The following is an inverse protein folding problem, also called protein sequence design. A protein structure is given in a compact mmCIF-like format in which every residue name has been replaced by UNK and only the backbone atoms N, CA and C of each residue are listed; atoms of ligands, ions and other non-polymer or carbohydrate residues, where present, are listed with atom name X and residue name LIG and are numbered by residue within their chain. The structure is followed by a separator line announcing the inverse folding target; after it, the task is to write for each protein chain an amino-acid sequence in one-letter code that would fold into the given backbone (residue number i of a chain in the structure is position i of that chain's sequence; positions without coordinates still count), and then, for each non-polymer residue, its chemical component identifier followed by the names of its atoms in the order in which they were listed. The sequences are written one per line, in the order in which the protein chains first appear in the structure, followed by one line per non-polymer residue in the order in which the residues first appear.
data_IF_445896189505
#
_entry.id   IF_445896189505
#
_cell.length_a   1.000
_cell.length_b   1.000
_cell.length_c   1.000
_cell.angle_alpha   90.00
_cell.angle_beta   90.00
_cell.angle_gamma   90.00
#
_symmetry.space_group_name_H-M   'P 1'
#
loop_
_entity.id
_entity.type
_entity.pdbx_description
1 polymer ?
#
# COMPACT_ATOMS: atom_id res chain seq x y z
N UNK A 1 8.91 0.74 -21.78
CA UNK A 1 9.52 -0.35 -20.98
C UNK A 1 7.98 -0.55 -20.28
N UNK A 2 7.10 -1.25 -20.08
CA UNK A 2 6.12 -1.85 -18.71
C UNK A 2 6.73 -2.75 -17.75
N UNK A 3 6.46 -2.29 -16.46
CA UNK A 3 6.94 -3.10 -15.36
C UNK A 3 5.33 -3.31 -14.57
N UNK A 4 5.38 -5.18 -14.32
CA UNK A 4 3.73 -5.44 -13.26
C UNK A 4 4.21 -5.87 -12.44
N UNK A 5 3.82 -4.90 -11.30
CA UNK A 5 3.84 -5.13 -9.68
C UNK A 5 2.89 -5.03 -9.15
N UNK A 6 2.31 -6.73 -8.71
CA UNK A 6 0.94 -7.31 -8.71
C UNK A 6 -0.47 -7.84 -9.54
N UNK A 7 -0.14 -9.18 -9.19
CA UNK A 7 -0.75 -9.96 -9.73
C UNK A 7 -1.97 -10.36 -9.07
N UNK A 8 -3.40 -10.41 -9.67
CA UNK A 8 -4.82 -10.83 -9.66
C UNK A 8 -5.38 -11.38 -10.66
N UNK A 9 -5.31 -13.34 -10.18
CA UNK A 9 -6.16 -13.90 -11.27
C UNK A 9 -6.28 -13.28 -12.65
N UNK A 10 -5.30 -12.88 -13.85
CA UNK A 10 -5.22 -12.79 -14.68
C UNK A 10 -5.12 -11.16 -15.38
N UNK A 11 -5.45 -10.14 -13.98
CA UNK A 11 -5.31 -9.04 -13.90
C UNK A 11 -3.83 -8.58 -13.76
N UNK A 12 -2.81 -7.41 -14.01
CA UNK A 12 -2.27 -7.06 -13.94
C UNK A 12 -1.92 -5.53 -13.82
N UNK A 13 -1.36 -5.05 -12.32
CA UNK A 13 -1.62 -3.56 -12.23
C UNK A 13 0.02 -3.26 -12.87
N UNK A 14 0.75 -1.82 -12.79
CA UNK A 14 1.68 -1.34 -13.18
C UNK A 14 1.57 0.07 -13.61
N UNK A 15 2.71 0.17 -14.20
CA UNK A 15 2.89 1.60 -15.16
C UNK A 15 3.39 1.24 -16.57
N UNK A 16 3.24 2.55 -17.39
CA UNK A 16 3.36 2.97 -18.79
C UNK A 16 4.12 4.20 -18.83
N UNK A 17 4.96 4.41 -19.88
CA UNK A 17 5.32 5.80 -20.30
C UNK A 17 4.58 6.32 -21.62
N UNK A 18 3.81 7.00 -21.42
CA UNK A 18 3.29 7.48 -22.84
C UNK A 18 3.07 9.07 -23.14
N UNK A 19 4.05 9.53 -24.22
CA UNK A 19 3.61 10.88 -24.01
C UNK A 19 4.60 11.74 -23.31
N UNK A 20 6.16 10.76 -22.67
CA UNK A 20 6.91 11.10 -21.22
C UNK A 20 6.08 11.33 -20.01
N UNK A 21 4.95 10.92 -20.08
CA UNK A 21 4.17 10.77 -18.73
C UNK A 21 4.23 9.30 -18.37
N UNK A 22 4.71 8.74 -16.81
CA UNK A 22 4.37 7.77 -15.85
C UNK A 22 2.78 7.18 -15.80
N UNK A 23 2.25 6.80 -16.67
CA UNK A 23 0.67 5.97 -16.12
C UNK A 23 0.47 5.18 -16.05
N UNK A 24 0.18 4.98 -14.57
CA UNK A 24 -0.88 3.80 -14.12
C UNK A 24 -1.51 3.24 -14.84
N UNK A 25 -1.96 1.82 -14.87
CA UNK A 25 -2.68 1.05 -15.47
C UNK A 25 -2.48 -0.28 -15.70
N UNK A 26 -3.55 -0.89 -16.01
CA UNK A 26 -3.34 -3.12 -15.82
C UNK A 26 -4.04 -3.44 -17.00
N UNK A 27 -3.82 -3.94 -17.27
CA UNK A 27 -3.22 -5.61 -18.44
C UNK A 27 -4.13 -6.57 -18.12
N UNK A 28 -5.65 -7.05 -18.65
CA UNK A 28 -5.84 -8.41 -18.66
C UNK A 28 -5.42 -9.45 -19.76
N UNK A 29 -4.74 -10.41 -19.09
CA UNK A 29 -3.90 -11.45 -19.76
C UNK A 29 -2.97 -11.26 -21.19
N UNK A 30 -3.17 -9.73 -22.05
CA UNK A 30 -2.28 -9.72 -22.88
C UNK A 30 -1.64 -8.36 -22.79
N UNK A 31 -0.69 -8.04 -23.44
CA UNK A 31 0.04 -7.01 -23.22
C UNK A 31 -1.16 -5.75 -24.12
N UNK A 32 -1.84 -5.92 -25.45
CA UNK A 32 -3.06 -5.20 -26.12
C UNK A 32 -3.82 -4.97 -24.97
N UNK A 33 -4.20 -5.39 -23.96
CA UNK A 33 -5.32 -5.23 -23.21
C UNK A 33 -5.69 -4.00 -22.14
N UNK A 34 -4.46 -3.32 -22.43
CA UNK A 34 -3.71 -2.07 -21.26
C UNK A 34 -4.95 -1.25 -21.24
N UNK A 35 -5.28 -1.14 -20.52
CA UNK A 35 -6.18 0.35 -19.74
C UNK A 35 -5.64 0.92 -18.97
N UNK A 36 -5.41 2.34 -19.56
CA UNK A 36 -5.09 3.90 -19.09
C UNK A 36 -6.03 3.96 -17.59
N UNK A 37 -5.28 3.92 -16.53
CA UNK A 37 -5.89 4.48 -15.49
C UNK A 37 -5.19 5.65 -14.55
N UNK A 38 -4.27 6.49 -15.64
CA UNK A 38 -3.77 7.71 -15.03
C UNK A 38 -5.25 8.88 -14.56
N UNK A 39 -5.23 8.89 -13.60
CA UNK A 39 -6.52 10.06 -13.50
C UNK A 39 -6.20 11.47 -13.71
N UNK A 40 -7.34 12.28 -14.00
CA UNK A 40 -7.43 13.68 -14.62
C UNK A 40 -6.40 14.66 -14.06
N UNK A 41 -5.33 15.43 -14.51
CA UNK A 41 -4.82 15.94 -13.82
C UNK A 41 -3.13 15.36 -12.83
N UNK A 42 -3.21 14.40 -12.58
CA UNK A 42 -1.95 13.74 -12.05
C UNK A 42 -0.56 13.75 -13.09
N UNK A 43 0.61 14.31 -12.66
CA UNK A 43 1.66 14.27 -13.40
C UNK A 43 2.20 12.90 -13.47
N UNK A 44 2.08 11.80 -12.38
CA UNK A 44 2.48 10.44 -12.57
C UNK A 44 1.52 9.81 -11.89
N UNK A 45 1.17 8.28 -11.90
CA UNK A 45 0.35 7.09 -11.54
C UNK A 45 1.42 6.17 -11.64
N UNK A 46 0.85 5.02 -10.73
CA UNK A 46 1.28 3.76 -11.01
C UNK A 46 0.17 2.79 -10.05
N UNK A 47 0.05 2.00 -10.91
CA UNK A 47 -0.58 0.30 -9.90
C UNK A 47 0.15 -0.20 -8.81
N UNK A 48 -0.04 -0.21 -7.49
CA UNK A 48 1.38 -1.02 -7.03
C UNK A 48 0.62 -2.56 -6.77
N UNK A 49 -0.66 -2.30 -6.28
CA UNK A 49 -1.71 -3.54 -5.96
C UNK A 49 -2.82 -3.56 -6.70
N UNK A 50 -2.94 -5.07 -6.59
CA UNK A 50 -4.58 -5.16 -7.14
C UNK A 50 -4.80 -6.34 -6.64
N UNK A 51 -6.50 -6.72 -6.66
CA UNK A 51 -7.26 -7.10 -5.74
C UNK A 51 -8.60 -7.30 -7.26
N UNK A 52 -8.61 -8.71 -6.77
CA UNK A 52 -10.47 -9.14 -8.43
C UNK A 52 -11.01 -8.03 -8.25
N UNK A 53 -11.22 -6.70 -7.50
CA UNK A 53 -12.28 -5.73 -7.37
C UNK A 53 -11.57 -4.18 -8.03
N UNK A 54 -10.39 -3.93 -7.20
CA UNK A 54 -9.90 -3.03 -7.16
C UNK A 54 -8.48 -3.08 -7.39
N UNK A 55 -7.73 -1.52 -7.78
CA UNK A 55 -6.55 -1.25 -7.53
C UNK A 55 -5.70 -0.40 -7.21
N UNK A 56 -4.60 -0.51 -6.28
CA UNK A 56 -4.02 0.62 -5.44
C UNK A 56 -2.93 1.05 -5.86
N UNK A 57 -2.24 2.43 -5.37
CA UNK A 57 -1.21 2.57 -5.31
C UNK A 57 -1.49 4.11 -5.63
N UNK A 58 -0.32 5.25 -6.16
CA UNK A 58 -0.58 6.41 -5.54
C UNK A 58 -0.55 7.67 -7.16
N UNK A 59 -0.88 8.51 -6.88
CA UNK A 59 -0.69 9.78 -8.48
C UNK A 59 -0.13 10.68 -7.31
N UNK A 60 0.69 11.56 -8.51
CA UNK A 60 1.20 12.54 -7.95
C UNK A 60 0.11 14.16 -8.49
N UNK A 61 -0.20 14.78 -7.54
CA UNK A 61 -0.70 16.19 -7.89
C UNK A 61 -0.02 17.22 -7.04
N UNK A 62 0.49 18.10 -8.21
CA UNK A 62 1.24 18.90 -7.42
C UNK A 62 2.43 18.82 -6.88
N UNK A 63 2.58 18.89 -5.97
CA UNK A 63 3.84 18.26 -4.48
C UNK A 63 3.43 17.09 -3.82
N UNK A 64 1.95 16.66 -4.07
CA UNK A 64 1.52 15.77 -3.40
C UNK A 64 1.22 14.43 -3.53
N UNK A 65 1.53 13.32 -2.76
CA UNK A 65 1.57 12.12 -3.57
C UNK A 65 0.05 11.58 -2.65
N UNK A 66 -0.35 10.84 -3.43
CA UNK A 66 -1.93 10.82 -3.32
C UNK A 66 -2.15 9.08 -3.72
N UNK A 67 -2.31 8.68 -1.83
CA UNK A 67 -2.61 6.73 -1.93
C UNK A 67 -3.63 7.10 -2.91
N UNK A 68 -3.70 6.04 -3.89
CA UNK A 68 -5.17 5.91 -4.66
C UNK A 68 -5.57 4.70 -4.56
N UNK A 69 -7.00 4.72 -5.23
CA UNK A 69 -7.88 3.79 -5.44
C UNK A 69 -8.44 3.63 -6.81
N UNK A 70 -8.60 2.97 -7.33
CA UNK A 70 -9.23 2.16 -8.61
C UNK A 70 -10.11 1.42 -8.96
N UNK A 71 -11.40 1.39 -9.52
CA UNK A 71 -11.99 0.04 -9.92
C UNK A 71 -11.94 -0.17 -11.29
N UNK A 72 -10.32 -0.36 -12.10
CA UNK A 72 -10.56 -0.28 -13.31
C UNK A 72 -10.54 0.55 -14.41
N UNK A 73 -10.67 2.16 -14.12
CA UNK A 73 -10.48 2.94 -15.23
C UNK A 73 -9.90 4.09 -14.66
N UNK A 74 -9.05 5.14 -15.11
CA UNK A 74 -9.22 6.60 -14.91
C UNK A 74 -10.30 7.43 -13.97
N UNK A 75 -11.66 6.83 -14.51
CA UNK A 75 -12.90 8.11 -14.25
C UNK A 75 -13.17 7.16 -13.03
N UNK A 76 -12.83 6.06 -12.29
CA UNK A 76 -13.03 5.52 -11.01
C UNK A 76 -12.23 5.58 -9.60
N UNK A 77 -10.63 6.82 -9.85
CA UNK A 77 -9.86 6.91 -9.09
C UNK A 77 -10.79 7.96 -7.81
N UNK A 78 -10.03 7.32 -6.80
CA UNK A 78 -10.33 7.93 -5.60
C UNK A 78 -8.70 8.18 -4.57
N UNK A 79 -8.92 9.45 -4.06
CA UNK A 79 -7.45 9.56 -3.06
C UNK A 79 -8.55 8.91 -2.02
N UNK A 80 -7.13 8.68 -1.42
CA UNK A 80 -6.79 7.76 -0.08
C UNK A 80 -6.11 8.34 1.02
N UNK A 81 -5.93 10.01 0.59
CA UNK A 81 -5.22 10.85 1.42
C UNK A 81 -6.04 11.41 2.52
N UNK A 82 -5.82 11.31 3.55
CA UNK A 82 -6.14 11.51 4.96
C UNK A 82 -6.10 12.93 5.57
N UNK A 83 -7.38 13.62 5.29
CA UNK A 83 -6.94 15.38 5.91
C UNK A 83 -6.06 15.42 6.82
N UNK A 84 -5.25 16.38 6.32
CA UNK A 84 -4.08 16.92 7.37
C UNK A 84 -2.50 16.10 6.94
N UNK A 85 -2.79 15.03 5.94
CA UNK A 85 -1.87 14.21 5.33
C UNK A 85 -0.59 15.22 4.54
N UNK A 86 0.52 15.10 4.79
CA UNK A 86 1.68 15.62 3.51
C UNK A 86 1.47 14.35 2.28
N UNK A 87 1.17 13.16 2.65
CA UNK A 87 1.27 12.43 1.34
C UNK A 87 0.25 11.09 1.71
N UNK A 88 0.08 10.35 0.54
CA UNK A 88 0.26 8.88 1.38
C UNK A 88 0.68 7.64 0.17
N UNK A 89 0.76 6.35 0.19
CA UNK A 89 1.33 5.73 -0.93
C UNK A 89 0.11 4.18 -0.42
N UNK A 90 -0.70 3.65 -1.03
CA UNK A 90 -1.19 1.82 -1.34
C UNK A 90 -0.30 0.94 -2.19
N UNK A 91 -0.22 -0.15 -0.96
CA UNK A 91 0.84 -0.62 -1.62
C UNK A 91 0.00 -1.91 -1.98
N UNK A 92 -1.54 -2.68 -0.91
CA UNK A 92 -1.51 -3.87 -1.34
C UNK A 92 -3.08 -3.42 -1.13
N UNK A 93 -4.02 -4.49 -1.71
CA UNK A 93 -5.42 -4.70 -1.86
C UNK A 93 -6.05 -5.84 -1.41
N UNK A 94 -7.06 -5.77 -0.36
CA UNK A 94 -7.69 -7.14 -0.37
C UNK A 94 -8.96 -6.70 -1.15
N UNK A 95 -9.77 -7.62 -1.13
CA UNK A 95 -11.64 -7.56 -1.65
C UNK A 95 -12.03 -6.14 -0.80
N UNK A 96 -11.71 -5.43 0.49
CA UNK A 96 -12.23 -5.08 1.23
C UNK A 96 -11.76 -3.98 1.80
N UNK A 97 -10.22 -3.75 1.63
CA UNK A 97 -9.37 -2.92 2.23
C UNK A 97 -8.01 -2.44 1.64
N UNK A 98 -7.61 -0.83 1.45
CA UNK A 98 -6.35 -0.63 1.12
C UNK A 98 -5.44 -0.68 2.16
N UNK A 99 -4.36 -1.11 2.19
CA UNK A 99 -3.29 -1.40 2.91
C UNK A 99 -2.15 -0.39 2.08
N UNK A 100 -1.84 0.37 3.20
CA UNK A 100 -0.09 1.39 3.25
C UNK A 100 0.25 2.50 4.20
N UNK A 101 0.65 3.21 3.98
CA UNK A 101 1.14 4.35 4.69
C UNK A 101 0.89 5.64 4.40
N UNK A 102 0.77 6.56 5.42
CA UNK A 102 0.45 8.07 5.49
C UNK A 102 1.74 8.81 6.17
N UNK A 103 1.71 9.69 5.77
CA UNK A 103 3.54 10.17 5.72
C UNK A 103 2.50 11.77 6.53
N UNK A 104 2.70 11.97 8.07
CA UNK A 104 2.49 13.15 8.56
C UNK A 104 3.48 13.58 9.35
N UNK A 105 3.95 14.88 8.34
CA UNK A 105 5.34 16.17 9.60
C UNK A 105 6.62 14.85 9.84
N UNK A 106 7.04 14.28 10.76
CA UNK A 106 7.95 13.54 11.12
C UNK A 106 7.65 12.05 11.34
N UNK A 107 6.86 11.48 10.95
CA UNK A 107 6.09 10.40 11.22
C UNK A 107 5.44 9.53 10.13
N UNK A 108 5.78 8.50 9.80
CA UNK A 108 5.15 7.16 8.79
C UNK A 108 4.34 6.71 9.62
N UNK A 109 3.07 6.45 8.96
CA UNK A 109 1.78 5.57 9.40
C UNK A 109 1.55 4.82 8.85
N UNK A 110 1.87 3.12 9.50
CA UNK A 110 0.96 1.96 8.87
C UNK A 110 -1.06 2.24 8.74
N UNK A 111 -1.17 2.23 7.06
CA UNK A 111 -2.44 2.93 7.63
C UNK A 111 -3.30 1.92 6.57
N UNK A 112 -4.54 1.83 7.00
CA UNK A 112 -5.85 0.89 6.67
C UNK A 112 -7.08 2.13 6.30
N UNK A 113 -7.55 1.84 4.95
CA UNK A 113 -8.42 2.22 4.44
C UNK A 113 -9.99 0.90 3.74
N UNK A 114 -10.98 1.73 3.62
CA UNK A 114 -11.93 0.81 2.73
C UNK A 114 -12.79 2.10 2.10
N UNK A 115 -12.00 2.37 0.85
CA UNK A 115 -12.78 2.92 -0.42
C UNK A 115 -12.44 4.52 -0.21
N UNK A 116 -12.20 4.93 0.76
CA UNK A 116 -12.10 6.62 0.69
C UNK A 116 -11.21 6.76 1.99
N UNK A 117 -11.01 8.23 2.00
CA UNK A 117 -9.93 8.76 2.85
C UNK A 117 -10.36 9.39 3.99
N UNK A 118 -11.56 9.04 4.51
CA UNK A 118 -12.40 9.03 5.64
C UNK A 118 -12.48 7.83 6.26
N UNK A 119 -12.37 7.15 5.52
CA UNK A 119 -11.88 5.80 6.39
C UNK A 119 -10.84 5.37 6.75
N UNK A 120 -9.77 6.35 6.71
CA UNK A 120 -8.66 5.82 7.36
C UNK A 120 -8.34 5.37 8.73
N UNK A 121 -7.78 4.40 8.88
CA UNK A 121 -7.40 3.82 10.29
C UNK A 121 -5.89 3.94 10.19
N UNK A 122 -5.45 4.90 11.16
CA UNK A 122 -3.90 4.38 11.92
C UNK A 122 -3.67 3.08 12.70
N UNK A 123 -2.57 2.34 11.80
CA UNK A 123 -2.28 1.25 12.78
C UNK A 123 -0.80 1.21 13.39
N UNK A 124 -0.36 2.48 13.42
CA UNK A 124 1.02 3.18 14.11
C UNK A 124 0.86 2.27 15.98
N UNK A 125 1.42 1.30 16.29
CA UNK A 125 1.32 0.71 17.84
C UNK A 125 1.09 1.75 19.26
N UNK A 126 0.99 2.07 19.84
CA UNK A 126 1.07 2.62 21.27
C UNK A 126 2.73 2.96 21.77
N UNK A 127 3.42 3.47 21.77
CA UNK A 127 4.82 3.79 22.20
C UNK A 127 5.59 3.81 20.42
N UNK A 128 5.17 3.50 19.39
CA UNK A 128 5.72 3.21 18.27
C UNK A 128 6.05 5.13 17.28
N UNK A 129 7.91 5.09 17.45
CA UNK A 129 8.10 5.90 16.70
C UNK A 129 7.70 6.10 14.84
N UNK A 130 7.43 4.97 14.47
CA UNK A 130 7.02 5.09 12.61
C UNK A 130 6.54 3.75 12.85
N UNK A 131 5.74 3.69 11.64
CA UNK A 131 5.30 2.05 11.22
C UNK A 131 4.91 2.10 10.28
N UNK A 132 5.38 0.98 8.94
CA UNK A 132 4.59 1.18 7.75
C UNK A 132 4.15 -0.26 7.72
N UNK A 133 2.91 -0.67 6.54
CA UNK A 133 2.34 -1.63 6.36
C UNK A 133 2.59 -1.56 4.70
N UNK A 134 2.66 -3.15 4.23
CA UNK A 134 2.80 -3.23 2.92
C UNK A 134 2.12 -4.12 2.18
N UNK A 135 1.56 -5.82 2.81
CA UNK A 135 0.80 -6.60 2.46
C UNK A 135 0.06 -6.38 3.70
N UNK A 136 -1.41 -7.37 2.94
CA UNK A 136 -2.04 -8.41 3.84
C UNK A 136 -2.97 -8.88 2.95
N UNK A 137 -4.06 -9.91 3.76
CA UNK A 137 -4.84 -10.79 3.08
C UNK A 137 -6.37 -10.71 4.33
N UNK A 138 -7.39 -10.45 3.66
CA UNK A 138 -8.47 -10.44 4.41
C UNK A 138 -8.38 -9.54 5.45
N UNK A 139 -8.35 -9.89 6.92
CA UNK A 139 -8.59 -8.98 7.55
C UNK A 139 -7.07 -8.02 8.23
N UNK A 140 -6.04 -9.11 8.01
CA UNK A 140 -4.63 -9.23 8.13
C UNK A 140 -3.62 -7.90 7.57
N UNK A 141 -3.25 -7.28 7.95
CA UNK A 141 -2.09 -6.48 7.86
C UNK A 141 -0.90 -6.74 8.29
N UNK A 142 0.16 -6.81 7.20
CA UNK A 142 1.78 -6.93 7.79
C UNK A 142 2.77 -5.71 7.23
N UNK A 143 4.01 -5.59 7.68
CA UNK A 143 4.69 -4.58 7.75
C UNK A 143 6.12 -4.72 8.98
N UNK A 144 5.95 -3.73 9.41
CA UNK A 144 6.73 -3.34 10.48
C UNK A 144 6.71 -2.31 11.69
N UNK A 145 6.54 -1.79 12.95
CA UNK A 145 6.63 -0.79 13.65
C UNK A 145 7.82 -0.48 14.19
N UNK A 146 8.35 0.82 14.70
CA UNK A 146 9.72 1.13 15.48
C UNK A 146 9.43 1.57 17.12
N UNK A 147 9.58 0.54 17.61
CA UNK A 147 9.57 0.41 18.77
C UNK A 147 11.05 0.49 19.60
N UNK A 148 11.03 1.57 20.77
CA UNK A 148 12.53 1.18 21.39
C UNK A 148 14.00 1.85 20.50
N UNK A 149 13.29 2.48 18.91
CA UNK A 149 14.63 2.42 17.95
C UNK A 149 15.18 0.82 17.27
N UNK A 150 13.91 0.19 17.43
CA UNK A 150 14.38 -1.17 16.59
C UNK A 150 13.07 -1.14 15.81
N UNK A 151 13.34 -1.62 14.72
CA UNK A 151 12.28 -1.79 13.67
C UNK A 151 11.76 -3.50 14.00
N UNK A 152 10.46 -3.53 14.41
CA UNK A 152 10.00 -5.05 15.06
C UNK A 152 9.34 -5.76 13.63
N UNK A 153 9.24 -6.64 13.15
CA UNK A 153 8.26 -7.26 11.91
C UNK A 153 6.57 -7.09 12.64
N UNK A 154 5.60 -6.78 12.19
CA UNK A 154 4.70 -6.36 12.81
C UNK A 154 3.03 -7.03 11.80
N UNK A 155 2.11 -7.72 12.53
CA UNK A 155 1.20 -7.84 12.20
C UNK A 155 0.07 -7.12 12.99
N UNK A 156 -0.63 -6.50 11.74
CA UNK A 156 -2.18 -6.37 12.60
C UNK A 156 -3.46 -6.64 12.14
N UNK A 157 -4.61 -6.19 13.19
CA UNK A 157 -6.02 -7.14 12.54
C UNK A 157 -7.02 -5.69 12.75
N UNK A 158 -6.48 -4.97 11.56
CA UNK A 158 -7.70 -3.78 11.41
C UNK A 158 -7.33 -2.35 12.24
N UNK A 159 -6.66 -2.84 13.27
CA UNK A 159 -6.09 -1.67 14.64
C UNK A 159 -4.52 -1.68 14.64
N UNK A 160 -4.47 -0.23 15.65
CA UNK A 160 -2.81 -0.15 16.33
C UNK A 160 -3.21 -1.36 17.61
N UNK A 161 -4.38 -1.38 17.90
CA UNK A 161 -4.28 -2.19 19.03
C UNK A 161 -4.16 -3.48 18.78
N UNK A 162 -4.36 -4.22 17.51
CA UNK A 162 -4.16 -5.54 17.33
C UNK A 162 -2.93 -6.20 16.63
N UNK A 163 -1.90 -5.07 17.12
CA UNK A 163 -0.28 -5.17 16.56
C UNK A 163 0.05 -6.36 17.53
N UNK A 164 0.45 -7.08 17.04
CA UNK A 164 1.49 -8.07 16.91
C UNK A 164 2.91 -8.43 16.64
N UNK A 165 3.93 -8.44 17.54
CA UNK A 165 5.13 -8.38 17.24
C UNK A 165 5.25 -9.83 16.78
N UNK A 166 6.06 -9.93 15.71
CA UNK A 166 6.63 -11.09 15.22
C UNK A 166 8.12 -10.86 15.02
N UNK A 167 8.68 -10.18 15.55
CA UNK A 167 10.42 -9.83 15.87
C UNK A 167 10.85 -11.21 16.41
N UNK A 168 12.08 -11.82 15.81
CA UNK A 168 12.57 -13.02 16.34
C UNK A 168 13.24 -12.57 17.33
N UNK A 169 13.57 -13.15 18.60
CA UNK A 169 14.29 -12.89 19.74
C UNK A 169 15.68 -12.77 19.20
N UNK A 170 16.50 -12.10 19.90
CA UNK A 170 18.04 -11.53 19.03
C UNK A 170 18.00 -11.30 17.83
N UNK A 171 17.21 -10.76 17.49
CA UNK A 171 16.98 -10.14 15.78
C UNK A 171 17.56 -8.64 16.22
N UNK A 172 18.68 -7.56 14.98
CA UNK A 172 18.58 -6.05 15.61
C UNK A 172 17.55 -5.52 14.99
N UNK A 173 16.98 -6.10 13.95
CA UNK A 173 15.69 -5.95 13.12
C UNK A 173 15.15 -6.99 12.44
N UNK A 174 13.64 -6.25 11.82
CA UNK A 174 12.41 -7.34 11.38
C UNK A 174 11.86 -6.81 10.44
N UNK A 175 11.28 -7.41 9.44
CA UNK A 175 10.05 -6.47 9.05
C UNK A 175 9.16 -7.70 7.67
N UNK A 176 7.83 -7.80 8.41
CA UNK A 176 6.98 -8.31 7.03
C UNK A 176 6.58 -7.78 6.24
N UNK A 177 6.66 -8.70 4.96
CA UNK A 177 6.62 -8.23 3.44
C UNK A 177 4.85 -8.73 2.98
N UNK A 178 3.99 -9.47 3.16
CA UNK A 178 3.46 -10.34 2.52
C UNK A 178 2.42 -11.21 3.59
N UNK A 179 1.42 -11.28 3.18
CA UNK A 179 0.53 -12.17 3.89
C UNK A 179 -0.16 -12.66 3.02
N UNK A 180 -0.76 -14.13 3.08
CA UNK A 180 -1.54 -15.27 2.47
C UNK A 180 -2.79 -15.06 3.15
N UNK A 181 -2.57 -14.29 4.69
CA UNK A 181 -4.00 -14.87 5.56
C UNK A 181 -3.61 -15.90 6.32
N UNK A 182 -2.66 -16.81 6.15
CA UNK A 182 -2.32 -17.79 7.20
C UNK A 182 -1.13 -17.51 7.56
N UNK A 183 -0.06 -17.01 6.58
CA UNK A 183 1.11 -17.51 6.67
C UNK A 183 1.67 -15.95 6.15
N UNK A 184 2.76 -15.54 6.87
CA UNK A 184 3.54 -14.20 6.69
C UNK A 184 5.28 -14.14 6.06
N UNK A 185 5.48 -13.74 5.09
CA UNK A 185 7.09 -13.24 4.90
C UNK A 185 7.52 -12.42 4.79
N UNK A 186 8.98 -12.35 5.55
CA UNK A 186 9.67 -11.32 5.45
C UNK A 186 10.70 -11.53 5.76
N UNK A 187 11.65 -10.55 6.51
CA UNK A 187 13.40 -10.76 6.70
C UNK A 187 13.94 -10.59 8.17
N UNK A 188 14.24 -10.84 9.07
CA UNK A 188 14.85 -10.74 10.23
C UNK A 188 16.60 -10.70 10.21
N UNK A 189 17.20 -9.55 10.65
CA UNK A 189 19.05 -9.48 10.59
C UNK A 189 19.08 -10.12 12.59
N UNK A 190 20.01 -11.05 11.89
CA UNK A 190 20.23 -11.89 13.52
C UNK A 190 21.88 -11.88 13.12
N UNK A 191 22.45 -11.36 14.40
CA UNK A 191 23.96 -11.54 14.51
C UNK A 191 24.91 -12.10 15.58
#
# INVERSE_FOLDING_TARGET
MSFGDGAGANTQGGRANIGGVIRAGMWTSTASSWVDMHPAGASISEVWGVSNVSQVGYAHFGTTTHASLWTGSAGSWVSLNPSGSLGAVAYAATATNQIGNTYMFSTVLASLWSGSAASWVNLNPTGSTASEAWGGSGPNQVGYATLGGVQEAALWSGTAASFVSLHPGGASSSRGHESDGSRQVGYAVVG
#
